data_IF_185530059655
#
_entry.id   IF_185530059655
#
_cell.length_a   1.000
_cell.length_b   1.000
_cell.length_c   1.000
_cell.angle_alpha   90.00
_cell.angle_beta   90.00
_cell.angle_gamma   90.00
#
_symmetry.space_group_name_H-M   'P 1'
#
loop_
_entity.id
_entity.type
_entity.pdbx_description
1 polymer ?
#
# COMPACT_ATOMS: atom_id res chain seq x y z
N UNK A 1 -18.20 25.08 8.38
CA UNK A 1 -19.01 24.44 7.72
C UNK A 1 -19.67 23.54 9.27
N UNK A 2 -19.09 23.16 9.28
CA UNK A 2 -20.16 22.08 10.41
C UNK A 2 -20.75 22.52 11.32
N UNK A 3 -20.56 23.63 12.25
CA UNK A 3 -21.60 24.68 12.92
C UNK A 3 -22.70 25.14 11.94
N UNK A 4 -22.38 25.64 10.27
CA UNK A 4 -23.12 25.84 9.65
C UNK A 4 -24.08 24.84 9.75
N UNK A 5 -23.55 23.49 8.96
CA UNK A 5 -24.71 22.32 8.72
C UNK A 5 -25.79 21.89 10.45
N UNK A 6 -25.41 22.13 10.99
CA UNK A 6 -25.79 21.86 12.57
C UNK A 6 -26.90 22.41 12.90
N UNK A 7 -26.69 24.10 12.28
CA UNK A 7 -27.84 24.99 12.15
C UNK A 7 -28.75 25.04 11.57
N UNK A 8 -28.58 24.49 10.49
CA UNK A 8 -29.30 24.07 9.67
C UNK A 8 -30.80 22.92 10.00
N UNK A 9 -30.43 21.94 10.74
CA UNK A 9 -31.23 21.10 11.12
C UNK A 9 -31.70 20.09 10.07
N UNK A 10 -30.79 20.43 9.37
CA UNK A 10 -30.52 19.29 8.49
C UNK A 10 -29.57 17.72 8.39
N UNK A 11 -30.62 16.63 8.22
CA UNK A 11 -29.80 15.33 8.42
C UNK A 11 -28.68 15.11 7.84
N UNK A 12 -27.93 14.74 8.79
CA UNK A 12 -26.14 14.52 8.14
C UNK A 12 -25.48 13.86 8.75
N UNK A 13 -24.68 12.96 8.09
CA UNK A 13 -23.82 12.16 8.47
C UNK A 13 -22.45 12.41 8.15
N UNK A 14 -21.48 12.42 9.23
CA UNK A 14 -19.94 12.40 8.75
C UNK A 14 -19.53 10.91 9.05
N UNK A 15 -18.71 11.45 7.88
CA UNK A 15 -17.93 10.22 6.78
C UNK A 15 -16.15 9.97 7.35
N UNK A 16 -15.76 11.18 8.06
CA UNK A 16 -14.81 11.90 8.03
C UNK A 16 -13.98 11.21 9.48
N UNK A 17 -12.97 10.50 9.19
CA UNK A 17 -12.29 10.45 10.81
C UNK A 17 -12.29 11.46 12.25
N UNK A 18 -12.65 12.75 11.66
CA UNK A 18 -12.91 13.70 12.86
C UNK A 18 -13.85 13.31 13.32
N UNK A 19 -14.13 13.73 14.69
CA UNK A 19 -15.10 13.53 15.87
C UNK A 19 -15.15 15.21 16.01
N UNK A 20 -16.77 15.69 16.02
CA UNK A 20 -16.37 17.27 16.03
C UNK A 20 -17.18 17.18 17.76
N UNK A 21 -17.23 17.41 18.68
CA UNK A 21 -17.21 17.60 20.07
C UNK A 21 -18.58 18.25 20.12
N UNK A 22 -18.44 19.62 19.58
CA UNK A 22 -19.34 20.44 19.93
C UNK A 22 -21.04 20.14 19.02
N UNK A 23 -20.94 19.19 18.12
CA UNK A 23 -21.58 18.68 16.91
C UNK A 23 -22.00 17.17 16.60
N UNK A 24 -22.65 17.03 17.69
CA UNK A 24 -22.55 15.37 17.62
C UNK A 24 -23.01 14.46 16.60
N UNK A 25 -22.50 14.85 15.10
CA UNK A 25 -23.32 14.15 13.74
C UNK A 25 -22.92 12.41 14.05
N UNK A 26 -23.78 11.59 13.71
CA UNK A 26 -24.08 10.23 13.42
C UNK A 26 -22.45 10.11 12.46
N UNK A 27 -21.77 9.21 12.72
CA UNK A 27 -20.46 8.77 12.25
C UNK A 27 -20.27 7.17 11.74
N UNK A 28 -20.16 7.15 10.63
CA UNK A 28 -19.34 5.70 9.74
C UNK A 28 -18.10 6.65 8.89
N UNK A 29 -17.03 5.73 9.81
CA UNK A 29 -16.06 5.59 9.05
C UNK A 29 -14.95 4.68 9.52
N UNK A 30 -13.44 4.54 8.43
CA UNK A 30 -12.39 3.40 9.46
C UNK A 30 -12.16 3.31 10.81
N UNK A 31 -11.64 2.37 11.02
CA UNK A 31 -11.01 1.95 12.33
C UNK A 31 -9.88 2.15 12.42
N UNK A 32 -9.66 3.36 12.80
CA UNK A 32 -8.22 3.95 12.93
C UNK A 32 -7.08 2.91 13.55
N UNK A 33 -7.58 2.80 14.58
CA UNK A 33 -6.88 1.61 15.38
C UNK A 33 -6.34 0.37 14.75
N UNK A 34 -7.49 -0.53 14.61
CA UNK A 34 -7.28 -1.70 13.13
C UNK A 34 -6.78 -1.31 12.23
N UNK A 35 -6.89 -0.20 11.11
CA UNK A 35 -5.72 0.26 10.08
C UNK A 35 -4.16 0.30 11.09
N UNK A 36 -3.64 1.05 12.41
CA UNK A 36 -2.58 1.38 12.08
C UNK A 36 -1.84 -0.60 12.91
N UNK A 37 -3.14 -1.10 13.59
CA UNK A 37 -2.40 -2.35 13.80
C UNK A 37 -1.91 -3.31 12.61
N UNK A 38 -2.51 -3.27 11.54
CA UNK A 38 -2.81 -4.14 10.16
C UNK A 38 -1.45 -3.94 9.84
N UNK A 39 -1.14 -2.08 9.41
CA UNK A 39 -0.13 -1.80 8.93
C UNK A 39 0.91 -2.63 9.24
N UNK A 40 1.29 -2.45 11.07
CA UNK A 40 2.56 -2.78 11.86
C UNK A 40 2.72 -4.54 11.49
N UNK A 41 1.38 -4.90 11.55
CA UNK A 41 1.72 -6.96 10.82
C UNK A 41 2.06 -6.93 9.35
N UNK A 42 1.60 -6.06 8.41
CA UNK A 42 2.05 -6.22 7.42
C UNK A 42 3.85 -5.89 6.71
N UNK A 43 4.32 -5.20 7.84
CA UNK A 43 5.48 -4.92 7.24
C UNK A 43 6.42 -5.60 8.45
N UNK A 44 5.68 -6.19 9.52
CA UNK A 44 6.45 -7.22 10.24
C UNK A 44 6.71 -8.22 9.81
N UNK A 45 5.51 -9.10 9.02
CA UNK A 45 5.34 -10.11 7.35
C UNK A 45 6.28 -9.90 6.69
N UNK A 46 7.03 -8.35 6.20
CA UNK A 46 7.80 -8.77 5.16
C UNK A 46 9.31 -9.11 5.82
N UNK A 47 9.59 -9.25 7.22
CA UNK A 47 10.80 -9.48 7.90
C UNK A 47 11.64 -8.54 8.44
N UNK A 48 10.54 -7.20 8.28
CA UNK A 48 11.47 -6.08 8.72
C UNK A 48 11.80 -5.99 10.14
N UNK A 49 13.07 -5.43 10.48
CA UNK A 49 13.17 -5.24 12.29
C UNK A 49 13.23 -3.45 12.62
N UNK A 50 12.98 -2.60 11.51
CA UNK A 50 13.01 -1.18 12.10
C UNK A 50 11.85 -0.58 11.20
N UNK A 51 11.18 0.25 11.97
CA UNK A 51 9.85 0.88 11.66
C UNK A 51 10.06 2.45 12.34
N UNK A 52 9.30 2.69 11.47
CA UNK A 52 9.10 4.53 11.64
C UNK A 52 7.88 4.90 11.31
N UNK A 53 7.15 6.07 11.26
CA UNK A 53 5.89 6.54 11.61
C UNK A 53 6.34 7.75 11.18
N UNK A 54 5.53 8.10 9.41
CA UNK A 54 5.88 9.33 8.88
C UNK A 54 4.49 10.37 8.86
N UNK A 55 3.58 11.49 9.22
CA UNK A 55 2.64 12.32 8.24
C UNK A 55 2.91 13.94 8.30
N UNK A 56 2.92 14.17 7.50
CA UNK A 56 3.01 15.63 7.13
C UNK A 56 2.39 16.69 8.05
N UNK A 57 0.93 16.31 8.48
CA UNK A 57 0.23 16.87 9.75
C UNK A 57 -0.23 15.85 10.43
N UNK A 58 -0.30 16.21 11.62
CA UNK A 58 -0.59 15.20 12.56
C UNK A 58 -2.21 16.08 13.10
N UNK A 59 -3.18 15.45 12.03
CA UNK A 59 -4.60 16.21 13.28
C UNK A 59 -4.87 15.25 14.67
N UNK A 60 -5.69 15.70 15.32
CA UNK A 60 -5.80 15.41 16.34
C UNK A 60 -6.48 13.89 16.50
N UNK A 61 -6.95 13.40 15.27
CA UNK A 61 -7.93 12.33 15.29
C UNK A 61 -6.70 11.06 14.53
N UNK A 62 -5.70 11.57 14.35
CA UNK A 62 -4.54 10.25 13.55
C UNK A 62 -3.34 9.99 14.95
N UNK A 63 -3.54 10.71 15.99
CA UNK A 63 -2.68 10.09 16.99
C UNK A 63 -3.47 8.44 17.29
N UNK A 64 -4.59 7.94 17.18
CA UNK A 64 -4.66 6.88 17.21
C UNK A 64 -4.93 6.01 16.09
N UNK A 65 -4.36 5.98 15.18
CA UNK A 65 -3.52 5.25 14.21
C UNK A 65 -2.32 5.13 14.39
N UNK A 66 -1.64 6.46 14.13
CA UNK A 66 0.33 6.67 14.94
C UNK A 66 0.00 5.41 16.15
N UNK A 67 -0.24 5.60 16.91
CA UNK A 67 -0.40 5.08 18.58
C UNK A 67 -0.90 3.34 17.91
N UNK A 68 -1.59 3.14 17.90
CA UNK A 68 -2.25 1.67 17.08
C UNK A 68 -1.19 0.81 16.45
N UNK A 69 -0.22 1.80 15.65
CA UNK A 69 1.14 1.24 14.82
C UNK A 69 2.15 0.90 15.73
N UNK A 70 2.86 2.25 16.27
CA UNK A 70 3.55 2.28 17.27
C UNK A 70 3.34 1.03 18.94
N UNK A 71 2.34 1.15 19.07
CA UNK A 71 2.05 0.07 20.21
C UNK A 71 2.17 -1.23 19.97
N UNK A 72 1.98 -1.75 18.53
CA UNK A 72 1.82 -3.16 17.74
C UNK A 72 2.89 -3.54 17.57
N UNK A 73 4.16 -2.18 16.81
CA UNK A 73 5.11 -2.57 16.84
C UNK A 73 6.25 -2.97 18.35
N UNK A 74 6.11 -2.21 19.60
CA UNK A 74 6.30 -1.85 20.76
C UNK A 74 6.38 -3.71 20.96
N UNK A 75 5.28 -4.09 21.12
CA UNK A 75 4.55 -5.47 21.87
C UNK A 75 5.13 -6.17 20.62
N UNK A 76 5.65 -6.52 19.75
CA UNK A 76 6.34 -7.25 19.07
C UNK A 76 8.06 -7.12 19.36
N UNK A 77 8.94 -6.61 20.33
CA UNK A 77 9.88 -6.41 20.65
C UNK A 77 10.62 -5.42 19.88
N UNK A 78 10.26 -4.32 18.90
CA UNK A 78 11.11 -3.70 18.54
C UNK A 78 10.75 -2.08 18.42
N UNK A 79 11.30 -1.19 18.08
CA UNK A 79 11.25 0.31 18.24
C UNK A 79 10.65 0.93 16.85
N UNK A 80 9.68 2.02 17.37
CA UNK A 80 8.75 2.32 16.36
C UNK A 80 9.91 4.25 15.96
N UNK A 81 10.56 4.61 15.29
CA UNK A 81 10.86 6.09 15.03
C UNK A 81 9.91 6.79 14.67
N UNK A 82 9.35 7.72 15.12
CA UNK A 82 8.49 9.24 14.70
C UNK A 82 8.93 10.09 14.05
N UNK A 83 8.71 10.12 12.55
CA UNK A 83 8.92 11.87 12.48
C UNK A 83 8.03 12.74 13.00
N UNK A 84 8.66 13.63 13.24
CA UNK A 84 8.17 15.34 13.67
C UNK A 84 8.01 16.24 12.82
N UNK A 85 7.35 16.53 11.67
CA UNK A 85 6.92 18.05 10.98
C UNK A 85 7.18 19.02 11.94
N UNK A 86 8.37 20.24 11.64
CA UNK A 86 8.78 21.01 12.77
C UNK A 86 7.15 22.78 12.14
N UNK A 87 6.54 22.31 11.26
CA UNK A 87 5.94 23.46 10.71
C UNK A 87 4.38 22.90 10.27
N UNK A 88 3.77 23.63 10.25
CA UNK A 88 1.90 23.90 9.68
C UNK A 88 2.52 23.39 8.18
N UNK A 89 1.39 22.30 7.95
CA UNK A 89 1.66 21.33 6.93
C UNK A 89 1.00 22.04 5.44
N UNK A 90 0.42 23.32 5.57
CA UNK A 90 0.27 24.03 4.34
C UNK A 90 1.15 24.86 3.83
N UNK A 91 2.10 25.08 3.96
CA UNK A 91 3.58 25.65 3.34
C UNK A 91 4.60 24.73 3.58
N UNK A 92 4.25 23.29 3.80
CA UNK A 92 5.38 22.20 4.10
C UNK A 92 6.11 21.89 2.52
N UNK A 93 6.47 22.77 1.75
CA UNK A 93 6.98 22.78 0.54
C UNK A 93 8.50 23.57 0.86
N UNK A 94 8.83 23.73 2.24
CA UNK A 94 9.56 25.19 2.14
C UNK A 94 10.95 23.69 1.94
N UNK A 95 11.94 24.39 1.68
CA UNK A 95 13.38 23.38 1.52
C UNK A 95 13.80 23.12 2.79
N UNK A 96 13.54 23.73 3.50
CA UNK A 96 14.02 23.46 5.75
C UNK A 96 13.00 22.24 5.55
N UNK A 97 12.21 22.01 5.76
CA UNK A 97 11.46 20.43 5.87
C UNK A 97 12.10 19.59 5.19
N UNK A 98 12.20 19.59 3.71
CA UNK A 98 13.24 18.76 2.99
C UNK A 98 14.43 17.72 3.22
N UNK A 99 15.09 19.24 3.58
CA UNK A 99 16.65 18.97 4.21
C UNK A 99 16.00 18.19 5.74
N UNK A 100 15.19 18.37 6.42
CA UNK A 100 14.94 17.78 7.72
C UNK A 100 14.71 16.46 7.30
N UNK A 101 13.73 16.20 6.34
CA UNK A 101 13.35 14.79 6.51
C UNK A 101 14.23 13.82 5.66
N UNK A 102 15.08 14.48 5.11
CA UNK A 102 16.70 13.73 4.50
C UNK A 102 17.71 13.51 5.75
N UNK A 103 17.62 14.32 6.39
CA UNK A 103 18.12 13.91 8.03
C UNK A 103 17.77 13.23 9.07
N UNK A 104 16.75 13.35 8.76
CA UNK A 104 15.62 11.66 9.17
C UNK A 104 16.24 10.67 9.00
N UNK A 105 15.67 10.60 7.36
CA UNK A 105 15.58 9.40 6.62
C UNK A 105 16.97 8.64 6.77
N UNK A 106 18.34 9.52 6.89
CA UNK A 106 19.61 9.10 6.99
C UNK A 106 19.96 8.79 8.15
N UNK A 107 19.57 8.68 9.59
CA UNK A 107 19.44 8.51 10.84
C UNK A 107 19.12 6.74 10.82
N UNK A 108 18.04 6.71 10.14
CA UNK A 108 16.69 5.21 10.77
C UNK A 108 17.95 4.10 10.19
N UNK A 109 17.61 3.45 11.00
CA UNK A 109 18.49 1.75 10.58
C UNK A 109 18.09 1.07 9.58
N UNK A 110 18.33 0.15 8.79
CA UNK A 110 17.90 0.22 7.62
C UNK A 110 18.35 -1.59 7.34
N UNK A 111 17.41 -2.43 6.70
CA UNK A 111 16.15 -1.76 5.88
C UNK A 111 15.10 -1.31 7.15
N UNK A 112 14.18 -0.62 6.47
CA UNK A 112 13.12 0.16 7.88
C UNK A 112 11.59 0.40 7.07
N UNK A 113 10.83 -0.38 7.58
CA UNK A 113 9.32 0.09 7.33
C UNK A 113 8.56 1.19 7.90
N UNK A 114 8.40 2.23 6.29
CA UNK A 114 7.84 3.20 7.11
C UNK A 114 6.15 3.42 6.47
N UNK A 115 5.27 3.66 7.74
CA UNK A 115 3.86 3.63 7.60
C UNK A 115 4.05 5.43 7.52
N UNK A 116 3.24 6.12 6.12
CA UNK A 116 2.69 7.77 6.32
C UNK A 116 1.10 7.41 6.18
N UNK A 117 0.85 8.25 7.42
CA UNK A 117 -0.32 8.62 7.41
C UNK A 117 -1.67 8.00 6.91
N UNK A 118 -2.60 8.29 7.84
CA UNK A 118 -3.95 7.67 7.39
C UNK A 118 -4.74 9.05 6.63
N UNK A 119 -5.49 9.07 5.67
CA UNK A 119 -6.62 9.89 5.29
C UNK A 119 -6.15 10.41 4.05
N UNK A 120 -6.58 9.46 3.10
CA UNK A 120 -6.63 9.60 1.39
C UNK A 120 -5.39 10.29 1.19
N UNK A 121 -5.54 11.98 0.59
CA UNK A 121 -4.32 12.63 0.28
C UNK A 121 -3.69 12.75 0.83
N UNK A 122 -3.32 13.19 2.44
CA UNK A 122 -1.99 13.34 2.85
C UNK A 122 -1.06 12.01 3.53
N UNK A 123 -1.83 10.84 3.29
CA UNK A 123 -1.11 9.48 3.08
C UNK A 123 -0.10 9.42 2.06
N UNK A 124 -0.96 9.15 1.11
CA UNK A 124 -0.11 9.30 -0.51
C UNK A 124 0.90 10.69 -0.37
N UNK A 125 0.64 11.66 -0.12
CA UNK A 125 1.58 12.79 -0.13
C UNK A 125 2.40 12.77 0.45
N UNK A 126 2.08 12.55 2.06
CA UNK A 126 3.11 12.25 3.43
C UNK A 126 4.28 10.93 2.87
N UNK A 127 3.68 9.45 2.04
CA UNK A 127 4.66 8.52 0.88
C UNK A 127 5.40 8.77 0.14
N UNK A 128 4.31 9.47 -0.92
CA UNK A 128 5.06 10.39 -1.91
C UNK A 128 6.60 11.16 -1.57
N UNK A 129 6.45 12.03 -0.20
CA UNK A 129 7.54 12.85 0.24
C UNK A 129 8.53 11.96 0.46
N UNK A 130 8.71 10.59 1.86
CA UNK A 130 9.19 9.75 1.41
C UNK A 130 10.16 8.86 0.68
N UNK A 131 9.42 8.74 -0.71
CA UNK A 131 10.08 8.29 -1.68
C UNK A 131 11.17 9.42 -2.32
N UNK A 132 10.76 10.51 -2.72
CA UNK A 132 11.53 11.30 -3.34
C UNK A 132 12.83 11.50 -2.25
N UNK A 133 12.38 12.09 -1.38
CA UNK A 133 13.24 12.29 -0.38
C UNK A 133 14.66 10.89 -0.10
N UNK A 134 14.29 9.92 -0.16
CA UNK A 134 15.20 8.67 -0.66
C UNK A 134 15.67 8.64 -1.79
N UNK A 135 15.28 8.89 -2.74
CA UNK A 135 16.02 9.22 -4.27
C UNK A 135 16.97 10.46 -3.90
N UNK A 136 16.64 11.28 -3.33
CA UNK A 136 17.35 12.42 -3.38
C UNK A 136 19.00 12.52 -2.40
N UNK A 137 18.56 11.25 -1.23
CA UNK A 137 20.25 11.38 -0.58
C UNK A 137 20.75 9.67 -1.01
N UNK A 138 20.20 9.27 -2.29
CA UNK A 138 20.73 7.76 -2.62
C UNK A 138 20.15 6.56 -1.83
N UNK A 139 19.18 6.67 -1.21
CA UNK A 139 18.18 5.29 -0.57
C UNK A 139 17.08 4.71 -1.10
N UNK A 140 17.21 3.30 -1.58
CA UNK A 140 16.23 2.60 -2.46
C UNK A 140 15.31 2.36 -1.81
N UNK A 141 14.16 2.12 -2.64
CA UNK A 141 13.00 1.79 -2.12
C UNK A 141 12.23 0.99 -2.78
N UNK A 142 12.20 -0.23 -2.52
CA UNK A 142 11.87 -0.68 -1.25
C UNK A 142 12.79 -1.13 -0.36
N UNK A 143 14.55 -1.41 -0.70
CA UNK A 143 15.07 -2.12 -0.41
C UNK A 143 16.02 -1.81 0.80
N UNK A 144 15.96 -0.25 1.04
CA UNK A 144 16.58 0.45 2.31
C UNK A 144 15.39 1.21 2.86
N UNK A 145 14.36 1.38 2.49
CA UNK A 145 12.82 2.04 2.92
C UNK A 145 12.19 1.56 1.99
N UNK A 146 11.19 0.27 3.09
CA UNK A 146 9.89 0.01 2.31
C UNK A 146 8.64 1.02 3.22
N UNK A 147 8.11 1.45 1.87
CA UNK A 147 6.93 2.80 2.21
C UNK A 147 5.48 1.82 2.23
N UNK A 148 5.00 2.18 2.90
CA UNK A 148 3.09 1.87 2.95
C UNK A 148 2.50 3.26 3.19
N UNK A 149 1.27 3.24 2.66
CA UNK A 149 0.56 4.22 2.89
C UNK A 149 -0.35 4.20 3.74
N UNK A 150 -0.84 4.57 4.48
CA UNK A 150 -1.81 4.46 5.69
C UNK A 150 -3.25 4.38 4.74
N UNK A 151 -3.49 4.86 3.79
CA UNK A 151 -4.50 4.76 2.76
C UNK A 151 -4.29 4.31 1.38
N UNK A 152 -4.86 3.86 0.56
CA UNK A 152 -4.86 3.50 -0.81
C UNK A 152 -5.81 4.65 -1.61
N UNK A 153 -5.92 4.74 -2.99
CA UNK A 153 -5.91 5.74 -4.10
C UNK A 153 -5.31 4.86 -5.07
N UNK A 154 -6.04 4.07 -6.09
CA UNK A 154 -5.28 3.31 -6.82
C UNK A 154 -4.67 4.53 -8.29
N UNK A 155 -5.39 5.48 -8.44
CA UNK A 155 -4.97 6.41 -9.07
C UNK A 155 -3.02 6.78 -8.80
N UNK A 156 -3.54 7.98 -7.59
CA UNK A 156 -2.51 7.93 -6.57
C UNK A 156 -1.09 7.57 -6.68
N UNK A 157 -1.77 6.18 -5.92
CA UNK A 157 -0.97 5.32 -5.85
C UNK A 157 -0.39 4.33 -6.72
N UNK A 158 -0.63 4.52 -8.25
CA UNK A 158 0.02 3.94 -9.11
C UNK A 158 1.27 5.20 -10.01
N UNK A 159 0.73 6.23 -9.75
CA UNK A 159 1.66 7.39 -10.31
C UNK A 159 2.97 7.67 -9.70
N UNK A 160 3.41 6.71 -8.14
CA UNK A 160 4.19 7.42 -7.74
C UNK A 160 5.26 6.04 -8.21
N UNK A 161 6.92 6.44 -8.22
CA UNK A 161 7.68 5.89 -8.37
C UNK A 161 8.68 5.37 -7.41
N UNK A 162 8.94 4.17 -7.08
CA UNK A 162 8.08 2.91 -7.15
C UNK A 162 6.41 3.65 -7.00
N UNK A 163 5.60 2.48 -7.52
CA UNK A 163 4.35 2.11 -7.29
C UNK A 163 4.25 2.15 -5.85
N UNK A 164 3.17 2.70 -5.14
CA UNK A 164 2.94 2.77 -3.92
C UNK A 164 1.90 1.62 -2.92
N UNK A 165 2.57 0.89 -2.21
CA UNK A 165 1.39 0.00 -1.56
C UNK A 165 0.97 0.54 -0.58
N UNK A 166 -0.31 0.57 -0.17
CA UNK A 166 -1.95 1.08 0.35
C UNK A 166 -2.19 -0.01 1.21
N UNK A 167 -3.45 0.78 2.59
CA UNK A 167 -3.83 0.14 3.62
C UNK A 167 -5.53 0.39 2.74
N UNK A 168 -6.14 -0.57 2.42
CA UNK A 168 -7.67 -0.59 1.42
C UNK A 168 -8.40 -0.41 2.58
N UNK A 169 -8.88 0.82 2.57
CA UNK A 169 -9.83 1.39 3.57
C UNK A 169 -11.57 0.63 2.84
N UNK A 170 -12.24 0.03 3.16
CA UNK A 170 -13.76 -0.08 2.94
C UNK A 170 -14.50 1.45 2.57
N UNK A 171 -13.87 1.58 2.02
CA UNK A 171 -14.73 3.17 1.34
C UNK A 171 -16.38 2.80 1.01
N UNK A 172 -16.65 2.38 0.00
CA UNK A 172 -17.50 1.46 -0.89
C UNK A 172 -19.02 0.76 0.67
N UNK A 173 -18.53 0.11 1.58
CA UNK A 173 -19.06 0.01 2.47
C UNK A 173 -19.50 1.25 3.39
N UNK A 174 -18.55 2.18 3.62
CA UNK A 174 -18.63 3.54 4.44
C UNK A 174 -19.86 4.08 3.80
N UNK A 175 -19.77 4.16 2.61
CA UNK A 175 -20.74 5.10 2.00
C UNK A 175 -22.20 4.30 2.01
N UNK A 176 -22.07 2.79 2.03
CA UNK A 176 -23.53 2.16 1.85
C UNK A 176 -23.81 2.61 2.96
N UNK A 177 -23.05 2.27 4.42
CA UNK A 177 -23.52 3.08 5.92
C UNK A 177 -23.59 4.17 6.09
N UNK A 178 -23.50 5.24 5.60
CA UNK A 178 -23.33 6.28 5.55
C UNK A 178 -24.84 6.87 5.11
N UNK A 179 -25.11 6.40 4.00
CA UNK A 179 -26.45 6.33 3.02
C UNK A 179 -27.58 5.77 3.69
N UNK A 180 -27.50 4.40 4.23
CA UNK A 180 -28.45 3.96 5.27
C UNK A 180 -28.56 4.55 5.97
N UNK A 181 -27.58 4.68 7.17
CA UNK A 181 -27.49 6.04 8.39
C UNK A 181 -28.69 7.19 7.93
N UNK A 182 -28.13 7.80 6.85
CA UNK A 182 -28.82 9.02 6.46
C UNK A 182 -30.16 8.98 6.49
N UNK A 183 -30.55 7.82 5.70
CA UNK A 183 -32.30 7.68 5.48
C UNK A 183 -33.09 7.09 6.90
N UNK A 184 -32.45 6.55 7.79
CA UNK A 184 -32.66 6.54 9.32
C UNK A 184 -33.20 7.88 9.69
N UNK A 185 -32.51 8.84 9.64
CA UNK A 185 -31.82 10.11 9.86
C UNK A 185 -33.54 10.44 9.41
N UNK A 186 -33.41 10.55 8.29
CA UNK A 186 -35.08 11.35 7.43
C UNK A 186 -36.08 10.63 7.62
N UNK A 187 -36.07 9.40 8.22
CA UNK A 187 -37.24 8.85 8.39
C UNK A 187 -37.64 8.68 9.94
N UNK A 188 -37.11 9.77 10.49
CA UNK A 188 -37.29 10.25 12.13
C UNK A 188 -36.79 8.64 13.16
N UNK A 189 -35.94 7.93 12.44
CA UNK A 189 -35.34 6.58 13.44
C UNK A 189 -34.39 6.66 14.11
N UNK A 190 -33.96 6.36 14.92
CA UNK A 190 -33.01 6.42 16.03
C UNK A 190 -31.41 5.64 15.37
N UNK A 191 -30.71 6.44 15.26
CA UNK A 191 -29.11 6.25 15.13
C UNK A 191 -28.54 5.18 16.28
N UNK A 192 -27.03 4.67 15.92
CA UNK A 192 -26.51 4.19 16.47
C UNK A 192 -25.59 5.25 17.35
N UNK A 193 -25.83 5.24 18.72
CA UNK A 193 -25.16 6.03 19.86
C UNK A 193 -24.12 6.51 19.51
N UNK A 194 -23.19 5.69 18.67
CA UNK A 194 -21.40 5.64 18.60
C UNK A 194 -21.14 5.63 17.13
N UNK A 195 -20.07 5.89 17.12
CA UNK A 195 -19.26 6.09 15.35
C UNK A 195 -19.48 4.43 15.22
N UNK A 196 -19.96 4.27 14.04
CA UNK A 196 -19.80 3.12 13.15
C UNK A 196 -18.28 2.59 12.59
N UNK A 197 -17.40 2.02 13.04
CA UNK A 197 -15.91 2.03 12.26
C UNK A 197 -16.18 0.62 11.73
N UNK A 198 -15.66 0.78 10.64
CA UNK A 198 -15.10 -0.60 9.35
C UNK A 198 -13.74 -0.65 9.22
N UNK A 199 -13.10 -1.45 9.86
CA UNK A 199 -12.59 -2.18 9.42
C UNK A 199 -11.42 -2.16 7.74
N UNK A 200 -10.39 -2.10 7.98
CA UNK A 200 -9.90 -1.43 6.38
C UNK A 200 -9.83 -3.05 6.26
N UNK A 201 -10.27 -3.51 4.26
CA UNK A 201 -9.91 -4.57 4.24
C UNK A 201 -8.94 -5.52 3.82
N UNK A 202 -7.66 -5.04 3.67
CA UNK A 202 -6.20 -5.39 3.63
C UNK A 202 -5.17 -4.74 3.59
N UNK A 203 -3.95 -4.90 2.95
CA UNK A 203 -3.20 -4.02 2.11
C UNK A 203 -3.04 -4.47 0.63
N UNK A 204 -3.47 -3.95 -0.27
CA UNK A 204 -2.69 -3.54 -1.13
C UNK A 204 -1.40 -3.52 -1.53
N UNK A 205 -1.08 -4.69 -2.15
CA UNK A 205 1.06 -4.55 -2.23
C UNK A 205 1.12 -4.24 -3.66
N UNK A 206 2.30 -3.43 -3.46
CA UNK A 206 2.82 -2.70 -4.79
C UNK A 206 4.05 -2.27 -4.55
N UNK A 207 5.29 -1.71 -5.54
CA UNK A 207 6.29 -2.38 -5.10
C UNK A 207 7.25 -1.57 -3.92
N UNK A 208 6.47 -0.50 -3.56
CA UNK A 208 6.65 0.26 -2.32
C UNK A 208 7.48 -0.37 -1.10
N UNK A 209 6.97 -1.59 -1.03
CA UNK A 209 6.84 -2.72 0.28
C UNK A 209 7.18 -4.07 -0.65
N UNK A 210 7.67 -4.12 -1.92
CA UNK A 210 8.26 -5.41 -2.35
C UNK A 210 9.92 -5.54 -1.76
N UNK A 211 9.79 -5.51 -0.40
CA UNK A 211 10.71 -6.01 0.13
C UNK A 211 11.46 -7.20 0.37
N UNK A 212 12.92 -7.58 -0.04
CA UNK A 212 13.02 -8.79 0.37
C UNK A 212 14.52 -8.10 0.79
N UNK A 213 14.10 -8.48 2.58
CA UNK A 213 15.01 -8.47 3.76
C UNK A 213 15.87 -9.78 3.38
N UNK A 214 16.63 -9.33 2.70
CA UNK A 214 18.00 -10.14 2.57
C UNK A 214 18.99 -9.66 3.20
N UNK A 215 19.95 -9.96 4.64
CA UNK A 215 21.29 -9.77 4.67
C UNK A 215 22.63 -10.02 3.60
N UNK A 216 21.90 -10.24 2.74
CA UNK A 216 23.16 -10.74 1.73
C UNK A 216 23.28 -9.89 0.54
N UNK A 217 24.30 -9.00 0.51
CA UNK A 217 23.93 -7.83 -0.54
C UNK A 217 24.19 -8.20 -2.29
N UNK A 218 24.63 -9.28 -2.15
CA UNK A 218 24.69 -10.11 -3.34
C UNK A 218 23.68 -10.36 -4.31
N UNK A 219 21.93 -11.05 -2.91
CA UNK A 219 21.51 -11.43 -3.35
C UNK A 219 20.23 -10.29 -3.49
N UNK A 220 20.34 -8.90 -2.97
CA UNK A 220 20.07 -7.81 -3.11
C UNK A 220 20.06 -7.59 -4.17
N UNK A 221 20.98 -7.15 -4.64
CA UNK A 221 21.28 -6.96 -6.29
C UNK A 221 21.02 -7.28 -7.41
N UNK A 222 20.91 -9.04 -7.11
CA UNK A 222 19.83 -9.78 -8.19
C UNK A 222 18.89 -9.92 -7.89
N UNK A 223 18.24 -9.17 -6.78
CA UNK A 223 16.52 -8.86 -6.73
C UNK A 223 16.32 -7.67 -7.32
N UNK A 224 17.32 -6.64 -7.36
CA UNK A 224 17.40 -5.33 -7.81
C UNK A 224 17.28 -5.49 -9.58
N UNK A 225 17.78 -6.32 -9.75
CA UNK A 225 18.50 -6.23 -11.52
C UNK A 225 16.91 -7.08 -11.84
N UNK A 226 16.48 -8.20 -11.08
CA UNK A 226 15.19 -8.71 -11.55
C UNK A 226 14.22 -7.62 -11.48
N UNK A 227 14.21 -6.79 -10.52
CA UNK A 227 12.75 -5.88 -10.93
C UNK A 227 12.89 -4.68 -11.84
N UNK A 228 13.95 -4.22 -12.28
CA UNK A 228 14.16 -3.10 -12.93
C UNK A 228 14.17 -3.76 -14.80
N UNK A 229 14.71 -5.15 -14.62
CA UNK A 229 15.04 -5.66 -15.96
C UNK A 229 13.85 -6.60 -16.29
N UNK A 230 12.72 -7.32 -15.57
CA UNK A 230 12.34 -8.12 -15.73
C UNK A 230 10.91 -8.18 -17.00
N UNK A 231 10.50 -6.45 -17.31
CA UNK A 231 10.21 -6.05 -18.71
C UNK A 231 11.09 -6.33 -19.95
N UNK A 232 11.63 -6.79 -19.91
CA UNK A 232 12.93 -7.13 -20.41
C UNK A 232 12.69 -8.51 -20.34
N UNK A 233 13.57 -9.41 -22.00
CA UNK A 233 13.18 -10.97 -21.89
C UNK A 233 14.35 -11.42 -21.21
N UNK A 234 15.19 -10.81 -20.04
CA UNK A 234 15.35 -11.48 -19.40
C UNK A 234 15.76 -12.96 -18.65
N UNK A 235 17.12 -14.05 -18.35
CA UNK A 235 16.88 -14.71 -18.08
C UNK A 235 18.03 -15.02 -16.73
N UNK A 236 17.95 -16.07 -16.20
CA UNK A 236 18.51 -16.83 -14.78
C UNK A 236 19.86 -16.41 -15.39
N UNK A 237 20.61 -16.51 -16.40
CA UNK A 237 21.85 -15.80 -17.08
C UNK A 237 22.45 -14.99 -16.29
N UNK A 238 21.75 -13.97 -17.10
CA UNK A 238 21.22 -12.57 -17.13
C UNK A 238 21.43 -11.86 -15.95
N UNK A 239 20.41 -12.51 -14.45
CA UNK A 239 20.87 -12.19 -12.99
C UNK A 239 22.31 -12.70 -12.47
N UNK A 240 22.68 -13.80 -13.28
CA UNK A 240 24.15 -14.47 -12.73
C UNK A 240 25.56 -13.52 -13.15
N UNK A 241 25.54 -12.50 -14.41
CA UNK A 241 26.29 -11.94 -14.62
C UNK A 241 26.43 -10.53 -14.02
N UNK A 242 25.24 -10.28 -13.11
CA UNK A 242 25.29 -8.87 -12.17
C UNK A 242 26.12 -9.21 -10.71
N UNK A 243 25.72 -10.23 -10.18
CA UNK A 243 27.14 -10.63 -9.33
C UNK A 243 27.95 -11.29 -9.19
N UNK A 244 28.57 -11.54 -7.95
CA UNK A 244 29.67 -12.44 -8.37
C UNK A 244 29.47 -13.78 -7.26
N UNK A 245 28.28 -14.63 -8.13
CA UNK A 245 28.21 -15.83 -7.54
C UNK A 245 27.90 -16.76 -8.59
N UNK A 246 28.30 -17.98 -8.44
CA UNK A 246 27.92 -19.15 -9.38
C UNK A 246 26.02 -19.12 -9.64
N UNK A 247 25.71 -19.46 -10.72
CA UNK A 247 24.26 -20.23 -11.01
C UNK A 247 23.72 -20.70 -9.16
N UNK A 248 24.84 -22.08 -9.23
CA UNK A 248 23.76 -23.05 -8.06
C UNK A 248 24.04 -21.95 -6.71
N UNK A 249 25.05 -21.22 -6.40
CA UNK A 249 25.18 -20.50 -5.38
C UNK A 249 23.95 -19.80 -5.31
N UNK A 250 24.11 -18.79 -6.81
CA UNK A 250 22.86 -18.22 -6.53
C UNK A 250 21.42 -18.27 -6.44
N UNK A 251 20.65 -19.72 -7.01
CA UNK A 251 20.00 -20.89 -6.55
C UNK A 251 19.14 -20.68 -5.27
N UNK A 252 20.74 -21.53 -4.32
CA UNK A 252 20.84 -21.81 -3.13
C UNK A 252 20.05 -20.92 -2.25
N UNK A 253 20.81 -19.67 -2.67
CA UNK A 253 20.46 -18.49 -1.42
C UNK A 253 19.09 -18.05 -1.87
N UNK A 254 18.66 -17.92 -2.91
CA UNK A 254 17.56 -17.52 -3.49
C UNK A 254 16.33 -18.84 -2.63
N UNK A 255 16.49 -19.81 -3.23
CA UNK A 255 15.80 -20.75 -2.00
C UNK A 255 15.70 -20.25 -0.51
N UNK A 256 16.92 -20.03 0.20
CA UNK A 256 17.08 -20.15 1.77
C UNK A 256 16.47 -18.65 2.19
N UNK A 257 16.93 -17.53 1.07
CA UNK A 257 15.90 -16.75 1.87
C UNK A 257 14.57 -16.10 1.58
N UNK A 258 14.29 -16.90 0.39
CA UNK A 258 12.70 -16.32 -0.90
C UNK A 258 11.53 -17.52 -0.86
N UNK A 259 12.19 -19.09 -0.19
CA UNK A 259 11.48 -20.21 -0.95
C UNK A 259 11.05 -19.95 -2.05
N UNK A 260 12.11 -19.62 -3.15
CA UNK A 260 11.95 -19.64 -4.47
C UNK A 260 12.85 -19.34 -5.24
N UNK A 261 13.10 -20.12 -6.81
CA UNK A 261 14.29 -19.66 -7.33
C UNK A 261 14.21 -18.46 -8.18
N UNK A 262 15.36 -17.94 -8.88
CA UNK A 262 15.66 -16.91 -9.63
C UNK A 262 14.61 -16.39 -10.45
N UNK A 263 14.38 -17.62 -10.89
CA UNK A 263 12.76 -18.09 -12.56
C UNK A 263 12.05 -17.89 -11.58
N UNK A 264 11.71 -18.10 -10.53
CA UNK A 264 10.19 -18.33 -10.13
C UNK A 264 10.26 -16.73 -9.96
N UNK A 265 11.09 -15.93 -9.22
CA UNK A 265 11.09 -14.52 -8.92
C UNK A 265 11.01 -13.45 -10.42
N UNK A 266 11.50 -13.93 -11.17
CA UNK A 266 11.50 -13.33 -12.25
C UNK A 266 10.16 -13.18 -13.14
N UNK A 267 9.40 -14.77 -13.34
CA UNK A 267 7.79 -14.92 -13.65
C UNK A 267 7.11 -14.11 -12.16
N UNK A 268 7.04 -13.85 -11.34
CA UNK A 268 6.41 -13.21 -10.06
C UNK A 268 6.18 -12.06 -10.53
N UNK A 269 7.77 -10.92 -10.52
CA UNK A 269 7.60 -9.73 -11.37
C UNK A 269 6.90 -9.42 -12.43
N UNK A 270 7.02 -10.49 -13.38
CA UNK A 270 6.42 -10.38 -14.41
C UNK A 270 5.05 -10.46 -14.52
N UNK A 271 4.16 -11.56 -13.84
CA UNK A 271 2.45 -11.66 -13.63
C UNK A 271 2.33 -10.05 -12.79
N UNK A 272 3.01 -9.89 -11.54
CA UNK A 272 2.75 -9.00 -10.94
C UNK A 272 2.37 -7.81 -12.04
N UNK A 273 3.02 -7.35 -13.05
CA UNK A 273 3.07 -6.02 -13.77
C UNK A 273 2.18 -6.25 -14.86
N UNK A 274 2.06 -7.70 -15.88
CA UNK A 274 0.84 -8.27 -16.49
C UNK A 274 -0.30 -8.05 -15.89
N UNK A 275 -0.48 -8.28 -14.37
CA UNK A 275 -1.68 -7.76 -13.27
C UNK A 275 -2.39 -6.74 -13.58
N UNK A 276 -1.34 -5.93 -13.93
CA UNK A 276 -1.50 -4.37 -14.13
C UNK A 276 -2.00 -3.61 -14.96
N UNK A 277 -1.21 -3.92 -16.00
CA UNK A 277 -1.12 -4.12 -17.44
C UNK A 277 -2.70 -4.55 -17.94
N UNK A 278 -3.11 -5.59 -17.60
CA UNK A 278 -4.70 -5.91 -17.76
C UNK A 278 -5.55 -5.03 -17.00
N UNK A 279 -5.35 -4.54 -15.93
CA UNK A 279 -6.47 -3.60 -15.17
C UNK A 279 -6.44 -2.36 -15.54
N UNK A 280 -5.27 -1.93 -16.06
CA UNK A 280 -5.54 0.21 -16.34
C UNK A 280 -4.84 0.04 -17.67
N UNK A 281 -5.14 -1.02 -18.67
CA UNK A 281 -5.08 -0.51 -20.16
C UNK A 281 -5.45 -1.33 -21.30
N UNK A 282 -5.98 -1.15 -22.25
CA UNK A 282 -6.50 -1.62 -23.53
C UNK A 282 -5.86 -2.34 -24.18
N UNK A 283 -4.59 -2.70 -23.65
CA UNK A 283 -3.61 -3.33 -24.50
C UNK A 283 -4.06 -4.82 -24.97
N UNK A 284 -4.28 -5.03 -25.92
CA UNK A 284 -4.45 -7.14 -26.33
C UNK A 284 -3.61 -7.66 -25.41
N UNK A 285 -3.72 -8.84 -25.09
CA UNK A 285 -3.29 -10.05 -24.35
C UNK A 285 -1.77 -10.43 -24.73
N UNK A 286 -1.66 -9.96 -25.72
CA UNK A 286 -0.22 -10.26 -26.66
C UNK A 286 0.33 -9.24 -26.50
N UNK A 287 -0.09 -7.52 -26.52
CA UNK A 287 0.46 -6.62 -26.14
C UNK A 287 1.35 -6.44 -24.21
N UNK A 288 -0.06 -7.00 -23.59
CA UNK A 288 0.78 -7.03 -22.07
C UNK A 288 1.60 -8.24 -21.95
N UNK A 289 1.59 -9.45 -22.85
CA UNK A 289 2.51 -10.31 -22.66
C UNK A 289 4.12 -9.54 -23.10
N UNK A 290 4.31 -9.17 -23.88
CA UNK A 290 5.75 -8.01 -25.09
C UNK A 290 5.78 -7.55 -23.48
N UNK A 291 4.49 -6.20 -22.90
CA UNK A 291 5.06 -5.24 -22.13
C UNK A 291 5.52 -5.59 -20.56
N UNK A 292 4.95 -6.86 -20.36
CA UNK A 292 5.30 -7.20 -18.99
C UNK A 292 6.66 -8.68 -19.21
N UNK A 293 7.12 -8.64 -20.43
CA UNK A 293 8.54 -9.27 -20.34
C UNK A 293 7.93 -10.96 -20.82
N UNK A 294 6.79 -11.23 -20.72
CA UNK A 294 6.45 -13.00 -21.23
C UNK A 294 6.91 -12.93 -22.69
N UNK A 295 7.52 -14.01 -23.36
CA UNK A 295 7.93 -14.55 -24.78
C UNK A 295 6.59 -14.48 -25.71
N UNK A 296 5.56 -14.69 -25.15
CA UNK A 296 4.15 -15.22 -25.92
C UNK A 296 3.22 -14.83 -24.73
N UNK A 297 1.98 -14.65 -25.64
CA UNK A 297 0.72 -14.60 -25.08
C UNK A 297 0.22 -16.06 -24.66
N UNK A 298 0.91 -16.62 -25.09
CA UNK A 298 0.25 -18.19 -24.96
C UNK A 298 1.04 -19.01 -22.99
N UNK A 299 1.78 -18.55 -22.92
CA UNK A 299 2.75 -18.38 -22.62
C UNK A 299 2.63 -17.58 -20.74
N UNK A 300 1.94 -16.35 -21.25
CA UNK A 300 1.20 -15.44 -20.18
C UNK A 300 0.15 -16.14 -19.70
N UNK A 301 -0.70 -16.96 -21.00
CA UNK A 301 -1.91 -17.57 -20.15
C UNK A 301 -1.79 -18.89 -19.24
N UNK A 302 -1.08 -19.36 -20.25
CA UNK A 302 -0.31 -20.69 -18.78
C UNK A 302 -0.17 -20.37 -17.61
N UNK A 303 0.61 -19.23 -17.51
CA UNK A 303 1.49 -18.66 -16.08
C UNK A 303 0.14 -18.36 -14.98
N UNK A 304 -0.81 -17.77 -15.77
CA UNK A 304 -1.83 -16.85 -15.45
C UNK A 304 -2.76 -17.78 -14.98
N UNK A 305 -3.45 -18.99 -15.00
CA UNK A 305 -3.56 -20.02 -15.14
C UNK A 305 -2.92 -21.07 -14.15
N UNK A 306 -1.86 -20.73 -13.56
CA UNK A 306 -1.22 -22.05 -13.08
C UNK A 306 -1.43 -20.92 -11.97
N UNK A 307 -0.71 -19.65 -12.02
CA UNK A 307 -0.70 -19.08 -10.62
C UNK A 307 -1.80 -17.92 -10.19
N UNK A 308 -2.85 -17.25 -11.08
CA UNK A 308 -3.81 -16.58 -10.84
C UNK A 308 -4.78 -17.80 -10.72
N UNK A 309 -5.32 -18.59 -11.12
CA UNK A 309 -6.55 -20.07 -11.14
C UNK A 309 -7.10 -19.24 -12.47
N UNK A 310 -7.04 -18.11 -13.22
CA UNK A 310 -8.33 -17.93 -13.82
C UNK A 310 -7.10 -17.37 -15.27
N UNK A 311 -8.04 -16.94 -15.99
CA UNK A 311 -7.31 -16.16 -17.74
C UNK A 311 -6.93 -14.94 -17.46
N UNK A 312 -5.79 -14.27 -18.57
CA UNK A 312 -5.96 -12.68 -18.39
C UNK A 312 -6.95 -11.83 -19.32
N UNK A 313 -8.01 -12.94 -19.65
CA UNK A 313 -9.36 -11.90 -20.28
C UNK A 313 -9.97 -11.95 -19.35
N UNK A 314 -10.39 -13.27 -18.36
CA UNK A 314 -11.60 -13.09 -17.09
C UNK A 314 -10.81 -12.09 -16.37
N UNK A 315 -9.58 -12.50 -15.70
CA UNK A 315 -9.06 -11.43 -14.83
C UNK A 315 -9.38 -9.57 -15.00
N UNK A 316 -8.76 -9.53 -16.76
CA UNK A 316 -9.81 -8.13 -16.96
C UNK A 316 -11.05 -7.86 -16.53
N UNK A 317 -11.76 -8.50 -16.98
CA UNK A 317 -13.00 -8.47 -16.92
C UNK A 317 -13.88 -8.37 -15.33
N UNK A 318 -12.86 -9.04 -14.62
CA UNK A 318 -13.49 -9.04 -13.08
C UNK A 318 -13.28 -7.38 -12.71
N UNK A 319 -11.70 -6.94 -12.78
CA UNK A 319 -11.14 -5.98 -12.68
C UNK A 319 -12.12 -4.70 -13.32
N UNK A 320 -12.62 -5.14 -14.29
CA UNK A 320 -13.06 -3.82 -14.46
C UNK A 320 -14.55 -3.65 -14.68
N UNK A 321 -15.29 -5.10 -14.25
CA UNK A 321 -16.43 -5.04 -13.77
C UNK A 321 -16.73 -4.13 -12.33
N UNK A 322 -17.84 -2.70 -12.87
CA UNK A 322 -18.11 -1.99 -11.52
C UNK A 322 -19.12 -2.94 -10.99
N UNK A 323 -18.65 -3.72 -9.56
CA UNK A 323 -19.73 -4.01 -8.76
C UNK A 323 -19.70 -5.41 -8.81
N UNK A 324 -18.77 -6.10 -7.75
CA UNK A 324 -18.74 -7.72 -7.50
C UNK A 324 -19.88 -7.92 -6.91
N UNK A 325 -21.14 -8.87 -7.60
CA UNK A 325 -21.97 -9.36 -7.68
C UNK A 325 -21.86 -10.25 -6.64
N UNK A 326 -22.91 -9.88 -5.76
CA UNK A 326 -23.24 -10.72 -4.62
C UNK A 326 -23.26 -12.12 -5.26
N UNK A 327 -22.98 -13.16 -3.88
CA UNK A 327 -23.49 -14.04 -4.49
C UNK A 327 -24.24 -14.76 -4.85
N UNK A 328 -25.02 -15.38 -5.94
CA UNK A 328 -26.03 -15.84 -6.29
C UNK A 328 -26.28 -16.87 -5.34
N UNK A 329 -27.67 -16.51 -4.66
CA UNK A 329 -27.68 -17.88 -3.72
C UNK A 329 -28.30 -19.30 -4.65
N UNK A 330 -28.08 -20.28 -4.45
CA UNK A 330 -28.42 -21.41 -4.86
C UNK A 330 -29.79 -21.44 -5.34
N UNK A 331 -30.50 -21.68 -6.41
CA UNK A 331 -32.03 -21.69 -6.68
C UNK A 331 -32.36 -23.49 -5.60
N UNK A 332 -33.30 -23.27 -5.19
CA UNK A 332 -33.92 -24.52 -4.68
C UNK A 332 -34.96 -24.82 -5.52
#
# INVERSE_FOLDING_TARGET
>A
MARHLHATGLPTVNVSGRRFASFPFPQVTTDLEAAGRLSADFLMDLGLRHFAYHIVQSPIHMKRHRRAFADAVEAAGFRCDLYRSPGDALEAESSSERAELRRWLGRLSKPVGILCGHGSQLAIHSGRWVIDACRNVGLHVPEDVAVLSGDDDDLLSEVCHPPMSGVAVASEHIGQQAAAMLHRLMSGKPTPEGPVLLKPSGVIPRQSTDVVSVDDPHLATAIRFIRDHAHEQIQVMDVVKVVPLSRRSLEYRFVQALDRTPGAEIRRVRLARAKRLLADSDFTVGAVATAAGFGSAEYLSQVFRTDVGVTPSCFRSEMRSPIAQAPRRPRR
#
